data_IF_135864496618
#
_entry.id   IF_135864496618
#
_cell.length_a   1.000
_cell.length_b   1.000
_cell.length_c   1.000
_cell.angle_alpha   90.00
_cell.angle_beta   90.00
_cell.angle_gamma   90.00
#
_symmetry.space_group_name_H-M   'P 1'
#
loop_
_entity.id
_entity.type
_entity.pdbx_description
1 polymer ?
#
# COMPACT_ATOMS: atom_id res chain seq x y z
N UNK A 1 1.63 -13.43 -10.20
CA UNK A 1 1.81 -11.76 -10.32
C UNK A 1 0.55 -11.67 -11.40
N UNK A 2 -0.03 -12.51 -12.40
CA UNK A 2 -1.64 -11.83 -13.06
C UNK A 2 -2.75 -11.72 -12.17
N UNK A 3 -2.75 -12.32 -10.72
CA UNK A 3 -4.28 -12.90 -10.20
C UNK A 3 -4.40 -11.41 -9.29
N UNK A 4 -3.09 -10.61 -8.97
CA UNK A 4 -3.54 -9.12 -8.02
C UNK A 4 -4.19 -8.48 -9.12
N UNK A 5 -4.85 -8.24 -10.08
CA UNK A 5 -5.62 -7.43 -11.00
C UNK A 5 -6.92 -7.89 -10.86
N UNK A 6 -7.57 -9.08 -10.42
CA UNK A 6 -8.84 -9.68 -10.52
C UNK A 6 -9.79 -9.06 -9.25
N UNK A 7 -9.98 -7.74 -9.04
CA UNK A 7 -10.70 -6.98 -8.41
C UNK A 7 -10.74 -6.85 -6.58
N UNK A 8 -9.67 -7.84 -6.35
CA UNK A 8 -9.69 -7.54 -4.86
C UNK A 8 -9.18 -6.20 -4.65
N UNK A 9 -10.16 -5.58 -4.05
CA UNK A 9 -10.01 -4.50 -2.64
C UNK A 9 -8.86 -4.54 -1.64
N UNK A 10 -7.66 -4.08 -1.96
CA UNK A 10 -7.01 -3.73 -1.16
C UNK A 10 -7.09 -3.15 -0.08
N UNK A 11 -7.78 -4.54 1.05
CA UNK A 11 -7.74 -3.86 2.76
C UNK A 11 -6.25 -3.01 2.68
N UNK A 12 -5.85 -2.15 3.71
CA UNK A 12 -4.82 -1.52 4.38
C UNK A 12 -4.51 -2.76 5.17
N UNK A 13 -3.48 -3.92 4.52
CA UNK A 13 -2.79 -4.95 5.56
C UNK A 13 -1.97 -3.79 6.42
N UNK A 14 -1.94 -3.89 7.43
CA UNK A 14 -0.75 -3.65 8.51
C UNK A 14 0.40 -4.03 8.62
N UNK A 15 1.25 -2.71 7.78
CA UNK A 15 2.16 -2.47 7.42
C UNK A 15 3.59 -3.30 7.96
N UNK A 16 3.17 -3.90 9.22
CA UNK A 16 4.05 -4.14 10.55
C UNK A 16 4.39 -6.04 9.90
N UNK A 17 3.60 -6.44 9.05
CA UNK A 17 4.44 -7.67 8.59
C UNK A 17 5.70 -7.86 7.50
N UNK A 18 5.32 -6.42 6.45
CA UNK A 18 6.36 -5.81 6.02
C UNK A 18 7.67 -5.51 6.47
N UNK A 19 7.28 -5.07 7.70
CA UNK A 19 8.52 -4.11 8.41
C UNK A 19 9.25 -5.51 9.13
N UNK A 20 8.43 -6.53 9.72
CA UNK A 20 9.22 -7.75 10.18
C UNK A 20 9.90 -8.49 9.71
N UNK A 21 8.87 -8.58 8.23
CA UNK A 21 10.52 -9.47 7.11
C UNK A 21 11.50 -8.70 6.44
N UNK A 22 11.91 -7.55 6.68
CA UNK A 22 12.48 -6.53 6.56
C UNK A 22 13.44 -6.63 7.32
N UNK A 23 13.06 -6.35 8.27
CA UNK A 23 14.28 -6.61 9.93
C UNK A 23 14.93 -7.88 9.67
N UNK A 24 14.69 -9.09 9.51
CA UNK A 24 14.44 -10.63 8.67
C UNK A 24 15.79 -10.46 7.85
N UNK A 25 15.75 -9.28 6.76
CA UNK A 25 16.63 -9.26 5.78
C UNK A 25 15.92 -10.20 5.01
N UNK A 26 15.17 -10.37 4.60
CA UNK A 26 13.88 -11.29 3.46
C UNK A 26 14.06 -10.55 1.77
N UNK A 27 14.26 -9.10 2.76
CA UNK A 27 14.54 -8.12 1.43
C UNK A 27 15.33 -6.84 1.25
N UNK A 28 15.82 -6.36 0.53
CA UNK A 28 16.60 -4.88 0.97
C UNK A 28 15.59 -3.50 0.33
N UNK A 29 14.37 -3.60 -0.26
CA UNK A 29 13.68 -2.69 -1.03
C UNK A 29 12.47 -3.74 -1.06
N UNK A 30 11.73 -2.49 -1.13
CA UNK A 30 9.67 -3.12 -1.38
C UNK A 30 9.25 -1.81 -2.40
N UNK A 31 8.24 -2.32 -3.45
CA UNK A 31 7.58 -1.72 -4.61
C UNK A 31 6.39 -1.56 -3.89
N UNK A 32 5.72 -0.48 -3.20
CA UNK A 32 4.86 0.42 -3.20
C UNK A 32 3.75 0.94 -4.24
N UNK A 33 3.04 -0.02 -4.62
CA UNK A 33 2.13 0.54 -6.13
C UNK A 33 0.80 1.17 -5.65
N UNK A 34 -0.24 0.48 -5.67
CA UNK A 34 -1.70 0.26 -5.11
C UNK A 34 -2.28 1.51 -4.09
N UNK A 35 -1.06 1.76 -2.93
CA UNK A 35 -1.52 2.29 -1.60
C UNK A 35 -0.79 4.06 -2.12
N UNK A 36 0.47 3.82 -3.58
CA UNK A 36 0.43 5.33 -3.81
C UNK A 36 -0.64 5.77 -4.74
N UNK A 37 -1.45 4.50 -5.79
CA UNK A 37 -2.43 5.61 -6.49
C UNK A 37 -3.73 6.08 -5.49
N UNK A 38 -3.98 4.93 -4.35
CA UNK A 38 -4.82 4.98 -4.08
C UNK A 38 -5.36 6.71 -3.11
N UNK A 39 -4.01 7.07 -2.38
CA UNK A 39 -3.37 8.36 -2.14
C UNK A 39 -1.76 8.99 -1.99
N UNK A 40 -1.57 9.86 -2.93
CA UNK A 40 -0.73 10.28 -3.28
C UNK A 40 0.48 10.74 -1.67
N UNK A 41 -0.45 11.03 -0.83
CA UNK A 41 0.10 11.67 0.44
C UNK A 41 0.67 10.44 1.21
N UNK A 42 0.68 8.98 0.59
CA UNK A 42 0.72 7.83 1.94
C UNK A 42 2.17 7.88 2.19
N UNK A 43 3.33 7.96 2.00
CA UNK A 43 4.50 7.75 2.33
C UNK A 43 4.47 8.91 3.53
N UNK A 44 4.17 10.52 3.10
CA UNK A 44 3.92 11.22 4.23
C UNK A 44 3.09 10.65 5.79
N UNK A 45 1.98 10.34 5.55
CA UNK A 45 1.08 9.87 6.33
C UNK A 45 1.50 8.48 7.31
N UNK A 46 2.20 7.71 6.33
CA UNK A 46 3.16 6.83 6.93
C UNK A 46 4.25 6.83 7.92
N UNK A 47 5.13 8.24 7.54
CA UNK A 47 5.88 8.68 8.51
C UNK A 47 5.49 9.24 9.53
N UNK A 48 4.38 10.00 9.42
CA UNK A 48 3.92 10.59 10.36
C UNK A 48 2.86 9.49 11.60
N UNK A 49 2.94 8.57 11.42
CA UNK A 49 2.23 7.84 11.94
C UNK A 49 0.49 7.61 11.80
N UNK A 50 -0.21 8.74 10.19
CA UNK A 50 -1.25 8.85 10.30
C UNK A 50 -1.84 7.89 9.49
N UNK A 51 -1.76 6.10 9.97
CA UNK A 51 -1.98 4.99 9.54
C UNK A 51 -3.77 4.66 9.32
N UNK A 52 -4.56 5.20 10.57
CA UNK A 52 -5.89 5.53 10.63
C UNK A 52 -6.37 5.98 9.55
N UNK A 53 -6.11 7.47 8.90
CA UNK A 53 -6.29 8.38 7.61
C UNK A 53 -5.71 7.66 6.24
N UNK A 54 -5.25 6.47 6.11
CA UNK A 54 -5.19 5.34 4.60
C UNK A 54 -5.76 5.33 4.21
N UNK A 55 -6.29 5.47 3.00
CA UNK A 55 -7.23 5.07 1.89
C UNK A 55 -6.80 3.87 1.32
N UNK A 56 -7.73 2.84 1.73
CA UNK A 56 -7.83 1.52 0.94
C UNK A 56 -7.87 1.37 -0.93
N UNK A 57 -7.01 0.87 -1.36
CA UNK A 57 -6.76 0.77 -3.17
C UNK A 57 -8.48 0.53 -2.97
N UNK A 58 -9.23 1.22 -3.94
CA UNK A 58 -10.58 0.60 -4.64
C UNK A 58 -9.87 0.80 -6.35
N UNK A 59 -10.71 -0.66 -7.03
CA UNK A 59 -10.67 -0.68 -8.36
C UNK A 59 -10.89 0.69 -9.35
N UNK A 60 -11.96 1.39 -8.76
CA UNK A 60 -12.44 2.28 -9.40
C UNK A 60 -11.07 3.59 -9.04
N UNK A 61 -10.20 3.70 -8.65
CA UNK A 61 -9.26 4.27 -8.65
C UNK A 61 -8.36 4.30 -9.43
N UNK A 62 -7.89 3.17 -10.04
CA UNK A 62 -7.78 2.97 -11.57
C UNK A 62 -8.62 3.53 -12.67
N UNK A 63 -9.58 4.19 -12.65
CA UNK A 63 -10.36 4.59 -13.76
C UNK A 63 -10.10 6.33 -13.87
N UNK A 64 -9.43 6.78 -12.50
CA UNK A 64 -9.40 8.42 -12.59
C UNK A 64 -8.13 8.26 -11.26
N UNK A 65 -6.92 9.60 -12.66
CA UNK A 65 -5.92 9.94 -12.40
C UNK A 65 -6.11 11.21 -11.22
N UNK A 66 -5.96 11.29 -10.45
CA UNK A 66 -5.88 12.58 -8.89
C UNK A 66 -4.48 12.88 -8.61
#
# INVERSE_FOLDING_TARGET
FMASFQGEASQPKVIDELINRMEKGEFDLVAVGRALLADPNWIKKITQGQTADLKGFNKEALSTLI
#
